data_IF_125286620676
#
_entry.id   IF_125286620676
#
_cell.length_a   1.000
_cell.length_b   1.000
_cell.length_c   1.000
_cell.angle_alpha   90.00
_cell.angle_beta   90.00
_cell.angle_gamma   90.00
#
_symmetry.space_group_name_H-M   'P 1'
#
loop_
_entity.id
_entity.type
_entity.pdbx_description
1 polymer ?
#
# COMPACT_ATOMS: atom_id res chain seq x y z
N UNK A 1 -24.68 32.43 1.47
CA UNK A 1 -24.68 31.26 2.40
C UNK A 1 -23.88 30.44 1.22
N UNK A 2 -22.75 29.79 1.27
CA UNK A 2 -22.07 28.78 0.53
C UNK A 2 -22.27 27.55 0.32
N UNK A 3 -23.32 27.11 -0.06
CA UNK A 3 -23.79 25.85 -0.51
C UNK A 3 -22.97 24.89 -0.73
N UNK A 4 -21.95 24.97 -1.68
CA UNK A 4 -20.82 23.84 -1.81
C UNK A 4 -20.28 23.82 -0.79
N UNK A 5 -19.70 25.03 0.06
CA UNK A 5 -19.01 24.79 1.31
C UNK A 5 -20.19 23.91 2.25
N UNK A 6 -20.98 24.12 2.45
CA UNK A 6 -21.94 23.41 3.85
C UNK A 6 -22.17 22.03 3.02
N UNK A 7 -22.47 21.51 1.81
CA UNK A 7 -22.07 20.58 1.16
C UNK A 7 -20.74 19.49 1.72
N UNK A 8 -20.00 20.30 1.04
CA UNK A 8 -18.68 19.42 1.55
C UNK A 8 -18.24 19.06 3.12
N UNK A 9 -18.24 20.23 3.84
CA UNK A 9 -18.36 19.95 5.41
C UNK A 9 -19.22 19.32 6.21
N UNK A 10 -20.49 19.08 5.13
CA UNK A 10 -21.57 17.72 5.43
C UNK A 10 -21.26 16.49 5.11
N UNK A 11 -20.97 16.25 4.01
CA UNK A 11 -20.11 14.60 3.37
C UNK A 11 -19.09 14.52 3.87
N UNK A 12 -18.22 15.48 4.80
CA UNK A 12 -16.77 15.12 6.11
C UNK A 12 -17.42 14.75 7.30
N UNK A 13 -18.28 15.66 7.73
CA UNK A 13 -18.56 15.28 8.98
C UNK A 13 -19.73 13.46 9.20
N UNK A 14 -20.51 13.14 7.82
CA UNK A 14 -20.52 12.11 7.59
C UNK A 14 -20.00 10.72 7.84
N UNK A 15 -19.30 10.69 6.73
CA UNK A 15 -18.35 9.68 7.00
C UNK A 15 -17.18 9.76 7.97
N UNK A 16 -16.73 11.02 8.87
CA UNK A 16 -15.95 10.91 10.36
C UNK A 16 -16.89 10.18 11.64
N UNK A 17 -18.22 10.65 11.28
CA UNK A 17 -19.26 10.01 12.72
C UNK A 17 -19.61 8.78 12.15
N UNK A 18 -19.76 7.96 10.91
CA UNK A 18 -19.90 6.58 10.61
C UNK A 18 -18.64 5.74 10.67
N UNK A 19 -17.75 6.10 10.27
CA UNK A 19 -16.29 5.55 10.77
C UNK A 19 -16.09 5.70 12.28
N UNK A 20 -16.12 6.69 12.99
CA UNK A 20 -16.25 6.11 14.57
C UNK A 20 -17.20 5.36 15.22
N UNK A 21 -18.67 5.33 14.62
CA UNK A 21 -19.75 4.72 14.73
C UNK A 21 -19.29 2.84 14.37
N UNK A 22 -18.92 2.64 13.05
CA UNK A 22 -19.21 1.32 12.60
C UNK A 22 -17.56 0.52 12.22
N UNK A 23 -16.40 1.56 12.92
CA UNK A 23 -15.32 1.51 12.01
C UNK A 23 -15.20 1.28 10.76
N UNK A 24 -16.10 1.39 9.64
CA UNK A 24 -16.08 1.50 8.52
C UNK A 24 -16.95 2.70 7.26
N UNK A 25 -16.74 3.34 6.63
CA UNK A 25 -17.75 4.42 5.98
C UNK A 25 -18.99 3.26 4.95
N UNK A 26 -20.01 3.33 5.23
CA UNK A 26 -21.21 2.84 3.96
C UNK A 26 -21.18 3.78 3.09
N UNK A 27 -21.51 2.83 2.05
CA UNK A 27 -21.69 3.42 0.67
C UNK A 27 -22.97 4.73 0.56
N UNK A 28 -21.95 5.91 -0.28
CA UNK A 28 -23.29 7.28 -0.01
C UNK A 28 -24.56 6.67 -0.86
N UNK A 29 -24.77 5.45 -1.00
CA UNK A 29 -26.33 4.48 -1.85
C UNK A 29 -26.52 4.25 -0.52
N UNK A 30 -26.25 3.77 0.89
CA UNK A 30 -26.93 3.14 1.75
C UNK A 30 -27.77 3.51 2.65
N UNK A 31 -28.47 3.75 3.47
CA UNK A 31 -29.79 3.97 4.20
C UNK A 31 -28.72 4.91 5.46
N UNK A 32 -27.90 4.12 6.11
CA UNK A 32 -27.01 4.19 7.32
C UNK A 32 -26.61 5.75 6.70
N UNK A 33 -25.38 5.92 5.63
CA UNK A 33 -25.38 6.97 4.82
C UNK A 33 -25.78 8.19 5.00
N UNK A 34 -27.03 7.83 4.41
CA UNK A 34 -28.16 9.49 3.90
C UNK A 34 -28.65 9.52 5.38
N UNK A 35 -29.10 8.60 6.16
CA UNK A 35 -29.53 9.06 7.54
C UNK A 35 -28.51 9.94 8.41
N UNK A 36 -27.45 9.67 8.46
CA UNK A 36 -26.25 10.06 8.86
C UNK A 36 -25.88 11.59 8.05
N UNK A 37 -26.28 11.62 6.80
CA UNK A 37 -25.59 12.88 6.08
C UNK A 37 -27.27 13.68 6.66
N UNK A 38 -28.37 13.65 6.50
CA UNK A 38 -29.61 14.41 7.04
C UNK A 38 -29.44 15.05 8.10
N UNK A 39 -28.65 14.27 9.08
CA UNK A 39 -28.26 14.50 10.52
C UNK A 39 -27.28 15.53 10.54
N UNK A 40 -26.09 15.64 9.80
CA UNK A 40 -25.28 16.69 10.10
C UNK A 40 -25.41 17.49 9.25
N UNK A 41 -25.90 17.84 7.86
CA UNK A 41 -26.41 18.61 7.05
C UNK A 41 -27.46 19.73 8.10
N UNK A 42 -28.36 19.24 9.02
CA UNK A 42 -29.49 19.70 9.85
C UNK A 42 -28.69 20.86 10.85
N UNK A 43 -27.63 19.58 11.48
CA UNK A 43 -27.02 19.98 12.34
C UNK A 43 -25.79 21.52 11.90
N UNK A 44 -24.93 21.24 10.89
CA UNK A 44 -24.34 22.39 10.00
C UNK A 44 -25.20 23.55 9.59
N UNK A 45 -25.95 23.21 9.49
CA UNK A 45 -27.04 24.38 8.52
C UNK A 45 -27.96 25.41 9.97
N UNK A 46 -27.97 24.88 11.20
CA UNK A 46 -28.14 25.68 12.53
C UNK A 46 -26.99 26.40 12.61
N UNK A 47 -25.47 26.03 12.91
CA UNK A 47 -24.87 26.38 12.84
C UNK A 47 -24.24 27.69 12.04
N UNK A 48 -24.51 27.48 11.12
CA UNK A 48 -24.16 28.52 10.00
C UNK A 48 -24.99 29.11 9.77
N UNK A 49 -26.35 29.16 10.77
CA UNK A 49 -27.21 30.56 10.66
C UNK A 49 -27.09 31.26 11.44
N UNK A 50 -26.49 30.79 12.42
CA UNK A 50 -26.28 31.23 13.94
C UNK A 50 -24.63 32.59 13.96
N UNK A 51 -23.87 31.95 12.94
CA UNK A 51 -22.62 33.11 13.16
C UNK A 51 -21.93 33.98 12.07
N UNK A 52 -21.80 34.82 12.07
CA UNK A 52 -21.07 35.50 10.83
C UNK A 52 -19.34 35.36 11.19
N UNK A 53 -18.68 34.64 10.10
CA UNK A 53 -17.14 34.04 10.70
C UNK A 53 -16.44 35.29 9.98
N UNK A 54 -15.63 35.77 11.23
CA UNK A 54 -14.32 36.36 10.70
C UNK A 54 -13.37 35.02 9.52
N UNK A 55 -12.50 35.79 8.19
CA UNK A 55 -12.01 35.29 7.28
C UNK A 55 -10.99 34.42 7.92
N UNK A 56 -11.14 32.99 8.49
CA UNK A 56 -10.42 31.90 8.60
C UNK A 56 -9.28 31.42 6.89
N UNK A 57 -8.20 32.18 6.85
CA UNK A 57 -7.21 31.39 5.63
C UNK A 57 -7.45 29.90 6.22
N UNK A 58 -8.12 29.22 4.99
CA UNK A 58 -7.99 27.79 5.61
C UNK A 58 -6.54 27.05 5.52
N UNK A 59 -5.98 26.54 6.76
CA UNK A 59 -5.17 25.62 6.51
C UNK A 59 -5.23 24.37 6.06
N UNK A 60 -4.56 24.26 4.85
CA UNK A 60 -4.54 22.90 4.44
C UNK A 60 -4.43 21.65 4.67
N UNK A 61 -6.16 21.05 4.85
CA UNK A 61 -5.91 19.57 5.29
C UNK A 61 -4.72 19.10 4.27
N UNK A 62 -3.94 18.31 4.83
CA UNK A 62 -3.01 17.38 4.10
C UNK A 62 -3.71 16.56 3.31
N UNK A 63 -3.26 17.35 2.08
CA UNK A 63 -3.35 16.03 0.86
C UNK A 63 -2.93 14.87 1.36
N UNK A 64 -3.53 13.81 0.51
CA UNK A 64 -3.25 12.71 0.37
C UNK A 64 -1.69 13.01 -0.46
N UNK A 65 -0.66 12.76 0.08
CA UNK A 65 0.86 13.32 0.15
C UNK A 65 0.61 13.57 -1.45
N UNK A 66 0.68 14.56 -1.92
CA UNK A 66 0.86 15.12 -3.18
C UNK A 66 2.00 14.24 -3.93
N UNK A 67 1.52 13.57 -4.93
CA UNK A 67 2.39 12.31 -5.35
C UNK A 67 3.85 13.54 -5.81
N UNK A 68 5.03 13.11 -5.40
CA UNK A 68 5.67 13.88 -6.06
C UNK A 68 5.98 13.96 -7.05
N UNK A 69 5.98 15.44 -7.67
CA UNK A 69 5.98 15.71 -9.14
C UNK A 69 7.10 15.06 -9.60
N UNK A 70 6.74 14.93 -10.95
CA UNK A 70 7.36 13.65 -11.35
C UNK A 70 8.70 14.34 -11.85
N UNK A 71 10.23 13.96 -11.79
CA UNK A 71 11.14 14.71 -11.86
C UNK A 71 11.26 14.85 -13.38
N UNK A 72 11.61 16.45 -13.56
CA UNK A 72 12.41 17.11 -14.67
C UNK A 72 13.43 16.33 -15.16
N UNK A 73 13.15 16.17 -16.94
CA UNK A 73 14.55 15.46 -17.44
C UNK A 73 14.75 16.14 -18.52
N UNK A 74 16.42 16.47 -18.83
CA UNK A 74 16.44 16.81 -19.93
C UNK A 74 17.54 17.59 -19.40
N UNK A 75 17.90 18.91 -20.50
CA UNK A 75 19.44 19.66 -20.14
C UNK A 75 18.99 20.27 -18.85
N UNK A 76 20.12 21.15 -18.37
CA UNK A 76 19.84 22.17 -17.18
C UNK A 76 18.85 23.42 -17.30
N UNK A 77 18.69 23.90 -18.71
CA UNK A 77 17.70 25.23 -18.96
C UNK A 77 16.88 24.48 -19.38
N UNK A 78 16.42 23.07 -19.91
CA UNK A 78 14.98 22.73 -20.54
C UNK A 78 14.36 21.92 -18.45
N UNK A 79 15.36 21.43 -17.85
CA UNK A 79 14.88 21.89 -16.04
C UNK A 79 14.12 23.09 -15.98
N UNK A 80 15.00 24.66 -15.76
CA UNK A 80 14.31 25.02 -15.62
C UNK A 80 13.22 26.05 -16.04
N UNK A 81 13.17 25.75 -17.42
CA UNK A 81 12.23 26.03 -18.23
C UNK A 81 10.87 25.26 -17.96
N UNK A 82 10.51 23.84 -17.51
CA UNK A 82 9.60 22.99 -17.11
C UNK A 82 9.28 23.54 -16.06
N UNK A 83 10.25 24.02 -14.81
CA UNK A 83 9.90 24.28 -13.31
C UNK A 83 8.95 25.42 -13.31
N UNK A 84 10.10 26.18 -13.94
CA UNK A 84 8.79 27.66 -14.46
C UNK A 84 7.70 28.04 -15.07
N UNK A 85 7.22 26.66 -15.78
CA UNK A 85 5.93 26.14 -16.37
C UNK A 85 5.07 25.77 -15.47
N UNK A 86 5.73 25.11 -14.47
CA UNK A 86 5.08 24.35 -13.37
C UNK A 86 4.33 25.12 -12.22
N UNK A 87 5.66 25.75 -11.83
CA UNK A 87 4.89 26.94 -10.79
C UNK A 87 4.12 28.00 -11.44
N UNK A 88 4.54 28.71 -12.57
CA UNK A 88 2.97 29.61 -13.02
C UNK A 88 1.97 28.90 -13.74
N UNK A 89 1.62 27.86 -14.11
CA UNK A 89 0.46 27.27 -14.83
C UNK A 89 0.33 26.30 -13.68
N UNK A 90 0.61 25.55 -12.91
CA UNK A 90 -0.43 24.27 -12.86
C UNK A 90 -1.08 24.79 -11.03
N UNK A 91 -0.76 26.13 -11.01
CA UNK A 91 -2.01 26.82 -10.14
C UNK A 91 -3.48 27.47 -10.38
N UNK A 92 -3.34 27.80 -11.69
CA UNK A 92 -4.38 28.06 -12.36
C UNK A 92 -5.31 27.02 -13.15
N UNK A 93 -4.81 25.43 -12.89
CA UNK A 93 -5.35 24.65 -13.23
C UNK A 93 -6.66 23.93 -12.39
N UNK A 94 -8.06 24.76 -11.94
CA UNK A 94 -8.60 23.41 -10.83
C UNK A 94 -8.63 21.97 -11.03
N UNK A 95 -9.11 20.94 -11.78
CA UNK A 95 -8.67 19.82 -11.81
C UNK A 95 -7.42 19.52 -11.24
N UNK A 96 -7.27 18.72 -10.20
CA UNK A 96 -6.32 18.08 -9.59
C UNK A 96 -5.82 17.00 -10.03
N UNK A 97 -6.46 15.99 -10.90
CA UNK A 97 -6.42 15.04 -11.78
C UNK A 97 -5.81 15.39 -13.22
N UNK A 98 -5.96 16.49 -14.13
CA UNK A 98 -5.46 16.90 -15.05
C UNK A 98 -4.27 17.69 -14.81
N UNK A 99 -3.92 18.90 -13.39
CA UNK A 99 -3.17 19.06 -13.00
C UNK A 99 -1.89 18.05 -13.08
N UNK A 100 -1.87 16.91 -12.22
CA UNK A 100 -1.09 15.87 -11.80
C UNK A 100 -0.57 14.68 -13.33
N UNK A 101 -1.37 14.86 -14.19
CA UNK A 101 -1.42 14.42 -15.69
C UNK A 101 -0.53 15.35 -16.31
N UNK A 102 -0.93 16.52 -16.39
CA UNK A 102 0.06 17.49 -17.27
C UNK A 102 1.34 17.57 -16.55
N UNK A 103 1.27 17.79 -15.14
CA UNK A 103 2.78 17.66 -15.05
C UNK A 103 3.89 16.59 -15.17
N UNK A 104 3.03 15.36 -15.38
CA UNK A 104 3.62 14.35 -15.95
C UNK A 104 3.81 14.38 -17.77
N UNK A 105 3.14 14.68 -18.22
CA UNK A 105 2.84 15.17 -19.86
C UNK A 105 3.93 15.86 -20.18
N UNK A 106 4.20 16.97 -19.85
CA UNK A 106 5.05 18.00 -20.42
C UNK A 106 6.88 17.62 -20.31
N UNK A 107 7.11 17.43 -19.41
CA UNK A 107 8.64 16.54 -19.18
C UNK A 107 8.58 14.95 -20.21
N UNK A 108 7.41 14.89 -20.59
CA UNK A 108 7.48 13.58 -21.66
C UNK A 108 7.29 14.11 -23.35
N UNK A 109 6.68 15.26 -23.29
CA UNK A 109 6.36 15.22 -24.62
C UNK A 109 7.46 15.90 -25.52
N UNK A 110 7.84 15.30 -27.10
CA UNK A 110 8.67 15.35 -28.05
C UNK A 110 9.21 17.31 -28.59
N UNK A 111 7.55 18.07 -28.54
CA UNK A 111 8.14 19.20 -28.58
C UNK A 111 7.27 19.72 -27.05
N UNK A 112 8.37 20.83 -26.90
CA UNK A 112 8.14 21.76 -26.17
C UNK A 112 7.29 22.69 -25.84
N UNK A 113 5.63 22.55 -25.74
CA UNK A 113 4.91 23.79 -26.31
C UNK A 113 4.94 24.39 -25.49
N UNK A 114 4.94 25.97 -25.29
CA UNK A 114 4.72 26.75 -24.29
C UNK A 114 2.90 27.01 -24.05
N UNK A 115 2.72 26.64 -23.18
CA UNK A 115 1.21 26.91 -22.59
C UNK A 115 0.68 28.13 -21.85
N UNK A 116 1.90 29.10 -21.41
CA UNK A 116 1.25 30.00 -20.40
C UNK A 116 0.16 30.78 -20.83
N UNK A 117 0.53 31.25 -22.17
CA UNK A 117 -0.42 32.00 -22.92
C UNK A 117 -2.59 31.50 -23.68
N UNK A 118 -2.52 29.91 -22.97
CA UNK A 118 -3.20 29.48 -23.45
C UNK A 118 -4.48 29.27 -22.19
N UNK A 119 -5.44 29.90 -22.03
CA UNK A 119 -6.60 29.88 -21.31
C UNK A 119 -7.12 28.74 -20.57
N UNK A 120 -6.89 28.05 -19.35
CA UNK A 120 -6.84 26.82 -18.71
C UNK A 120 -7.99 26.01 -19.54
N UNK A 121 -9.54 26.33 -19.38
CA UNK A 121 -10.72 25.75 -20.22
C UNK A 121 -10.02 25.57 -21.96
N UNK A 122 -9.09 26.16 -22.58
CA UNK A 122 -8.99 25.88 -24.02
C UNK A 122 -8.12 24.85 -24.06
N UNK A 123 -6.85 24.56 -22.74
CA UNK A 123 -6.44 24.00 -22.57
C UNK A 123 -6.67 22.61 -22.33
N UNK A 124 -7.91 22.31 -21.15
CA UNK A 124 -8.45 21.58 -20.97
C UNK A 124 -9.39 20.75 -22.35
N UNK A 125 -9.73 21.88 -23.35
CA UNK A 125 -10.63 20.75 -24.13
C UNK A 125 -9.94 20.45 -25.11
N UNK A 126 -8.47 20.91 -25.60
CA UNK A 126 -7.71 20.60 -26.34
C UNK A 126 -6.89 19.01 -26.14
N UNK A 127 -6.97 19.35 -24.84
CA UNK A 127 -6.28 17.62 -24.25
C UNK A 127 -7.16 16.52 -23.70
N UNK A 128 -8.55 17.37 -23.45
CA UNK A 128 -9.62 16.24 -23.09
C UNK A 128 -9.41 14.23 -23.50
N UNK A 129 -9.23 14.51 -24.86
CA UNK A 129 -9.16 12.77 -25.49
C UNK A 129 -7.94 12.38 -24.81
N UNK A 130 -7.40 13.05 -24.66
CA UNK A 130 -5.40 12.52 -24.33
C UNK A 130 -5.89 12.02 -23.12
N UNK A 131 -6.48 13.05 -22.22
CA UNK A 131 -6.75 12.91 -20.79
C UNK A 131 -7.86 11.63 -20.55
N UNK A 132 -8.76 11.55 -21.19
CA UNK A 132 -9.66 10.21 -20.73
C UNK A 132 -9.20 9.13 -21.18
N UNK A 133 -8.40 9.13 -22.43
CA UNK A 133 -7.78 7.59 -22.34
C UNK A 133 -7.16 7.16 -21.35
N UNK A 134 -5.73 8.61 -20.98
CA UNK A 134 -4.69 8.33 -19.68
C UNK A 134 -5.59 7.82 -18.50
N UNK A 135 -6.88 8.04 -18.23
CA UNK A 135 -7.76 7.80 -17.31
C UNK A 135 -8.21 6.73 -17.00
N UNK A 136 -8.68 6.30 -18.56
CA UNK A 136 -8.93 4.66 -18.65
C UNK A 136 -8.22 3.75 -18.30
N UNK A 137 -6.84 4.24 -18.83
CA UNK A 137 -5.51 3.51 -19.13
C UNK A 137 -5.22 3.09 -16.90
N UNK A 138 -5.36 4.22 -16.94
CA UNK A 138 -4.83 4.49 -15.59
C UNK A 138 -5.78 3.51 -14.53
N UNK A 139 -7.12 3.49 -14.44
CA UNK A 139 -7.99 2.85 -13.73
C UNK A 139 -7.86 1.29 -14.08
N UNK A 140 -7.77 0.76 -15.69
CA UNK A 140 -7.85 -0.50 -15.93
C UNK A 140 -6.23 -0.82 -15.04
N UNK A 141 -5.27 -0.67 -15.09
CA UNK A 141 -4.02 -0.56 -14.50
C UNK A 141 -4.29 -1.10 -12.82
N UNK A 142 -5.01 -0.21 -12.19
CA UNK A 142 -5.34 0.28 -10.83
C UNK A 142 -5.99 -1.43 -11.19
N UNK A 143 -6.95 -1.66 -11.16
CA UNK A 143 -8.45 -2.95 -11.26
C UNK A 143 -7.21 -3.95 -11.52
N UNK A 144 -6.53 -4.01 -12.41
CA UNK A 144 -5.22 -5.18 -12.45
C UNK A 144 -4.24 -5.64 -11.19
N UNK A 145 -3.68 -4.11 -10.78
CA UNK A 145 -2.99 -4.30 -9.58
C UNK A 145 -4.15 -4.87 -8.33
N UNK A 146 -5.49 -4.28 -8.01
CA UNK A 146 -6.24 -4.80 -7.17
C UNK A 146 -6.21 -6.19 -6.93
N UNK A 147 -6.47 -6.45 -8.38
CA UNK A 147 -7.10 -7.92 -8.50
C UNK A 147 -5.65 -9.22 -7.80
N UNK A 148 -4.82 -8.76 -8.82
CA UNK A 148 -3.18 -9.27 -8.10
C UNK A 148 -3.00 -9.30 -7.02
N UNK A 149 -2.86 -8.32 -5.91
CA UNK A 149 -2.93 -8.00 -4.36
C UNK A 149 -4.27 -9.06 -3.88
N UNK A 150 -5.28 -8.85 -4.37
CA UNK A 150 -6.50 -9.51 -4.00
C UNK A 150 -5.61 -11.50 -3.63
N UNK A 151 -5.66 -11.57 -5.05
CA UNK A 151 -5.20 -12.70 -5.16
C UNK A 151 -3.85 -13.33 -4.01
N UNK A 152 -2.64 -12.52 -4.34
CA UNK A 152 -1.81 -12.89 -2.96
C UNK A 152 -2.06 -12.58 -1.73
N UNK A 153 -2.87 -12.04 -1.38
CA UNK A 153 -3.57 -11.89 -0.26
C UNK A 153 -4.49 -13.17 0.46
N UNK A 154 -5.25 -13.43 -0.72
CA UNK A 154 -6.42 -15.14 -0.47
C UNK A 154 -5.14 -16.12 -0.78
N UNK A 155 -3.35 -16.21 -1.13
CA UNK A 155 -2.99 -17.31 -1.34
C UNK A 155 -2.10 -17.03 0.49
N UNK A 156 -1.61 -16.00 0.45
CA UNK A 156 -1.25 -16.23 1.83
C UNK A 156 -2.31 -16.18 2.74
N UNK A 157 -3.57 -15.96 3.18
CA UNK A 157 -4.61 -16.32 4.25
C UNK A 157 -4.95 -17.24 3.61
N UNK A 158 -4.36 -18.40 2.94
CA UNK A 158 -4.53 -19.86 2.70
C UNK A 158 -3.32 -20.62 3.14
N UNK A 159 -2.29 -20.25 2.43
CA UNK A 159 -1.45 -20.51 3.72
C UNK A 159 -1.29 -20.65 5.08
N UNK A 160 -1.46 -19.61 5.42
CA UNK A 160 -1.50 -19.21 7.02
C UNK A 160 -2.70 -20.55 7.68
N UNK A 161 -3.87 -20.35 7.17
CA UNK A 161 -4.96 -21.20 7.57
C UNK A 161 -4.43 -22.77 7.57
N UNK A 162 -3.27 -22.91 6.39
CA UNK A 162 -3.17 -24.41 6.67
C UNK A 162 -2.10 -24.53 7.66
N UNK A 163 -0.99 -23.44 8.19
CA UNK A 163 -0.05 -23.75 8.93
C UNK A 163 -1.18 -23.63 10.41
N UNK A 164 -2.19 -22.86 10.89
CA UNK A 164 -3.18 -22.88 11.53
C UNK A 164 -3.68 -24.20 12.01
N UNK A 165 -4.14 -24.58 10.49
CA UNK A 165 -5.05 -26.05 11.23
C UNK A 165 -4.26 -27.44 11.30
N UNK A 166 -2.58 -27.26 10.87
CA UNK A 166 -1.40 -28.08 11.10
C UNK A 166 -1.02 -27.38 12.88
N UNK A 167 -1.37 -26.74 13.19
CA UNK A 167 -0.59 -26.32 14.28
C UNK A 167 0.41 -25.92 14.32
N UNK A 168 1.15 -25.31 13.25
CA UNK A 168 2.20 -25.27 12.79
C UNK A 168 3.04 -23.66 13.32
N UNK A 169 3.79 -23.11 14.11
CA UNK A 169 4.19 -21.94 14.54
C UNK A 169 5.33 -22.29 14.11
N UNK A 170 6.22 -20.76 13.74
CA UNK A 170 7.83 -20.70 13.63
C UNK A 170 8.10 -20.88 14.95
N UNK A 171 7.72 -20.39 16.23
CA UNK A 171 8.27 -20.40 17.46
C UNK A 171 8.35 -21.85 17.70
N UNK A 172 6.77 -22.70 17.60
CA UNK A 172 6.94 -24.32 18.38
C UNK A 172 7.70 -25.01 16.96
N UNK A 173 8.39 -25.05 15.68
CA UNK A 173 9.36 -25.53 15.00
C UNK A 173 10.76 -25.12 15.47
N UNK A 174 10.83 -24.15 16.18
CA UNK A 174 12.38 -23.97 16.65
C UNK A 174 12.44 -24.54 18.36
N UNK A 175 11.21 -24.58 18.94
CA UNK A 175 11.30 -25.64 19.99
C UNK A 175 11.31 -26.45 19.95
N UNK A 176 10.81 -27.34 18.59
CA UNK A 176 11.20 -29.04 18.56
C UNK A 176 12.61 -29.09 18.32
N UNK A 177 12.74 -28.50 17.18
CA UNK A 177 14.51 -28.25 17.08
C UNK A 177 15.42 -28.51 18.25
N UNK A 178 14.93 -27.50 19.50
CA UNK A 178 15.89 -27.51 20.32
C UNK A 178 15.80 -28.55 21.46
N UNK A 179 14.85 -28.84 21.16
CA UNK A 179 14.06 -30.19 22.05
C UNK A 179 14.78 -31.57 21.37
N UNK A 180 15.78 -31.64 20.15
CA UNK A 180 15.87 -32.14 19.43
C UNK A 180 17.15 -32.79 19.86
N UNK A 181 18.11 -34.06 20.14
CA UNK A 181 18.72 -34.47 20.51
C UNK A 181 20.43 -34.17 19.47
N UNK A 182 21.14 -33.43 20.05
CA UNK A 182 21.97 -32.87 19.14
C UNK A 182 23.62 -33.66 18.87
N UNK A 183 23.94 -33.88 17.08
CA UNK A 183 24.81 -34.92 16.89
C UNK A 183 25.69 -34.04 16.41
N UNK A 184 26.84 -34.90 16.02
CA UNK A 184 27.73 -34.75 15.11
C UNK A 184 27.56 -33.87 13.47
N UNK A 185 27.74 -32.94 13.02
CA UNK A 185 27.16 -32.22 11.52
C UNK A 185 27.78 -33.75 10.79
N UNK A 186 26.75 -33.94 10.11
CA UNK A 186 26.51 -34.63 8.81
C UNK A 186 26.67 -33.78 7.27
N UNK A 187 27.49 -34.22 6.52
CA UNK A 187 27.12 -33.40 5.28
C UNK A 187 26.15 -33.00 4.68
N UNK A 188 25.97 -31.64 4.04
CA UNK A 188 24.98 -31.09 3.72
C UNK A 188 24.55 -31.71 2.50
N UNK A 189 22.98 -31.71 2.37
CA UNK A 189 22.24 -31.98 0.98
C UNK A 189 21.69 -30.83 0.37
N UNK A 190 19.95 -31.10 0.76
CA UNK A 190 19.17 -30.44 0.38
C UNK A 190 18.37 -29.34 1.55
N UNK A 191 18.08 -27.95 1.06
CA UNK A 191 17.50 -27.36 2.02
C UNK A 191 15.97 -27.74 1.86
N UNK A 192 15.88 -28.16 3.68
CA UNK A 192 14.17 -28.24 4.27
C UNK A 192 13.36 -26.78 3.92
N UNK A 193 13.64 -25.78 4.84
CA UNK A 193 13.16 -24.74 5.42
C UNK A 193 14.55 -23.51 6.10
N UNK A 194 13.25 -22.43 6.49
CA UNK A 194 14.05 -21.32 6.73
C UNK A 194 13.22 -20.51 7.55
N UNK A 195 13.42 -20.39 9.11
CA UNK A 195 12.78 -20.61 10.11
C UNK A 195 13.51 -18.68 10.50
N UNK A 196 12.59 -17.58 11.17
CA UNK A 196 12.84 -16.50 11.50
C UNK A 196 11.48 -16.11 12.55
N UNK A 197 12.60 -16.46 14.23
CA UNK A 197 11.62 -15.89 15.33
C UNK A 197 12.35 -14.67 15.96
N UNK A 198 11.88 -14.01 16.13
CA UNK A 198 12.56 -12.81 17.18
C UNK A 198 14.05 -13.18 17.74
N UNK A 199 14.94 -12.59 16.31
CA UNK A 199 16.39 -12.39 16.55
C UNK A 199 17.47 -13.64 16.50
N UNK A 200 16.66 -14.44 16.20
CA UNK A 200 16.86 -15.95 15.72
C UNK A 200 16.32 -16.31 13.80
N UNK A 201 17.59 -16.72 13.05
CA UNK A 201 17.43 -17.58 12.41
C UNK A 201 17.85 -19.31 12.09
N UNK A 202 17.18 -20.12 11.82
CA UNK A 202 17.67 -21.06 11.74
C UNK A 202 17.16 -21.64 10.16
N UNK A 203 18.28 -22.33 9.45
CA UNK A 203 18.13 -23.17 8.50
C UNK A 203 18.18 -24.59 8.66
N UNK A 204 17.31 -25.44 8.33
CA UNK A 204 17.30 -26.96 8.08
C UNK A 204 17.07 -27.48 6.78
N UNK A 205 18.58 -28.52 6.81
CA UNK A 205 18.98 -29.36 5.85
C UNK A 205 18.86 -30.12 5.85
N UNK A 206 17.87 -31.01 4.87
CA UNK A 206 18.54 -32.80 4.71
C UNK A 206 20.28 -32.98 4.65
N UNK A 207 20.63 -34.39 5.45
CA UNK A 207 22.15 -34.68 4.70
C UNK A 207 22.30 -35.75 4.68
N UNK A 208 23.64 -36.12 4.06
CA UNK A 208 23.72 -37.37 3.52
C UNK A 208 23.06 -39.09 4.35
N UNK A 209 23.56 -38.31 5.33
CA UNK A 209 22.68 -39.82 6.73
C UNK A 209 21.02 -39.35 6.39
N UNK A 210 20.68 -40.18 5.96
CA UNK A 210 19.25 -40.39 6.34
C UNK A 210 18.34 -40.20 7.53
N UNK A 211 19.10 -40.17 8.40
CA UNK A 211 18.91 -40.32 9.77
C UNK A 211 18.78 -38.78 10.75
N UNK A 212 19.58 -38.17 10.16
CA UNK A 212 19.72 -36.90 10.74
C UNK A 212 19.80 -35.59 9.43
N UNK A 213 19.23 -34.74 10.12
CA UNK A 213 18.78 -33.02 9.84
C UNK A 213 20.09 -32.25 10.38
N UNK A 214 20.63 -31.21 9.47
CA UNK A 214 21.50 -30.45 9.61
C UNK A 214 21.06 -28.80 9.82
N UNK A 215 21.40 -28.47 10.88
CA UNK A 215 20.95 -26.92 11.46
C UNK A 215 21.60 -26.14 11.19
N UNK A 216 21.53 -24.81 10.54
CA UNK A 216 22.65 -23.84 10.82
C UNK A 216 22.18 -22.52 10.85
N UNK A 217 22.10 -21.76 12.28
CA UNK A 217 21.93 -20.73 12.79
C UNK A 217 22.63 -19.53 12.38
N UNK A 218 21.75 -18.53 11.84
CA UNK A 218 22.78 -17.48 10.86
C UNK A 218 22.42 -16.19 11.70
N UNK A 219 22.01 -16.12 12.75
CA UNK A 219 21.96 -15.09 13.64
C UNK A 219 20.88 -15.61 14.76
N UNK A 220 21.34 -15.07 15.96
CA UNK A 220 20.74 -15.67 17.18
C UNK A 220 21.55 -14.87 18.51
N UNK A 221 21.17 -14.77 19.83
CA UNK A 221 21.57 -14.32 20.87
C UNK A 221 23.24 -14.51 21.13
N UNK A 222 23.18 -15.97 20.56
CA UNK A 222 24.65 -16.60 20.72
C UNK A 222 24.64 -17.57 19.69
N UNK A 223 26.44 -17.14 18.74
CA UNK A 223 26.86 -17.79 17.51
C UNK A 223 26.89 -19.17 17.67
N UNK A 224 25.53 -19.94 17.36
CA UNK A 224 25.80 -21.45 18.20
C UNK A 224 26.76 -22.34 16.75
N UNK A 225 27.90 -22.94 16.68
CA UNK A 225 27.93 -23.79 15.98
C UNK A 225 26.41 -24.49 15.17
N UNK A 226 27.33 -24.98 13.99
CA UNK A 226 26.41 -26.15 13.19
C UNK A 226 26.23 -27.13 14.17
N UNK A 227 24.70 -27.88 14.01
CA UNK A 227 24.70 -29.00 14.69
C UNK A 227 23.46 -29.60 13.56
N UNK A 228 24.04 -30.97 13.91
CA UNK A 228 22.72 -32.38 13.44
C UNK A 228 21.90 -32.46 14.62
N UNK A 229 20.50 -32.77 14.11
CA UNK A 229 19.32 -33.11 14.93
C UNK A 229 19.04 -34.65 14.29
N UNK A 230 18.22 -35.53 15.24
CA UNK A 230 17.98 -36.75 14.85
C UNK A 230 16.24 -36.10 13.78
N UNK A 231 16.08 -37.37 12.54
CA UNK A 231 14.89 -36.98 11.45
C UNK A 231 13.82 -37.58 12.05
N UNK A 232 13.01 -36.76 12.33
CA UNK A 232 11.30 -36.83 13.05
C UNK A 232 10.76 -36.51 11.41
N UNK A 233 9.95 -37.45 10.98
CA UNK A 233 9.30 -37.16 9.85
C UNK A 233 7.82 -36.42 10.32
N UNK A 234 7.47 -36.05 11.13
CA UNK A 234 6.29 -35.10 11.39
C UNK A 234 7.09 -33.88 11.49
N UNK A 235 8.32 -33.92 11.77
CA UNK A 235 8.74 -32.57 12.04
C UNK A 235 9.90 -31.67 10.50
N UNK A 236 9.73 -32.45 9.75
CA UNK A 236 10.12 -33.01 8.35
C UNK A 236 9.18 -31.93 7.40
N UNK A 237 7.48 -32.73 7.81
CA UNK A 237 6.25 -32.95 7.05
C UNK A 237 5.87 -30.91 7.59
N UNK A 238 6.01 -31.12 8.69
CA UNK A 238 5.80 -29.24 9.48
C UNK A 238 7.06 -28.35 8.49
N UNK A 239 8.24 -28.80 8.43
CA UNK A 239 9.13 -27.87 7.71
C UNK A 239 8.78 -27.93 6.53
N UNK A 240 8.65 -28.51 5.52
CA UNK A 240 8.36 -28.77 4.52
C UNK A 240 7.09 -27.45 4.07
N UNK A 241 5.80 -27.91 5.39
CA UNK A 241 4.50 -27.12 4.81
C UNK A 241 5.14 -25.37 5.17
N UNK A 242 5.73 -25.33 6.46
CA UNK A 242 6.32 -23.69 6.59
C UNK A 242 7.58 -23.30 5.12
N UNK A 243 8.03 -24.31 4.83
CA UNK A 243 8.64 -23.73 3.65
C UNK A 243 8.01 -23.58 1.91
N UNK A 244 6.52 -23.43 2.03
CA UNK A 244 5.32 -23.87 1.01
C UNK A 244 4.91 -21.81 1.02
N UNK A 245 5.63 -20.78 1.65
CA UNK A 245 5.14 -19.78 1.87
C UNK A 245 5.49 -18.93 0.49
N UNK A 246 3.96 -18.20 0.02
CA UNK A 246 3.33 -17.75 -1.31
C UNK A 246 4.58 -16.43 -1.41
N UNK A 247 4.93 -16.23 -2.61
CA UNK A 247 6.30 -15.25 -3.30
C UNK A 247 5.11 -14.52 -3.97
#
# INVERSE_FOLDING_TARGET
MDLTALREATIEATARALHDKLGFVPSDESDEWEEEYRRQFAALKQRYATQPIPARKPELVSAAPARPLPELSGTPEQIRWAASIRDERLPDIPNAAFRAWMARTWTRAKLWVDTRDVPSPVLMQRYRAQFDEYRQKAAAAAQTRSADAQKKAAELAAYHKRLTDAGITPEGLVELIDASERFAVAPLAAKISDITVEGRHLRVYETSDPNLLLVKEKKGPVQQPDYAIERDEGLVGDLKLFAQAPT
#
